data_IF_398789167990
#
_entry.id   IF_398789167990
#
_cell.length_a   1.000
_cell.length_b   1.000
_cell.length_c   1.000
_cell.angle_alpha   90.00
_cell.angle_beta   90.00
_cell.angle_gamma   90.00
#
_symmetry.space_group_name_H-M   'P 1'
#
loop_
_entity.id
_entity.type
_entity.pdbx_description
1 polymer ?
#
# COMPACT_ATOMS: atom_id res chain seq x y z
N UNK A 1 -10.84 -1.33 31.37
CA UNK A 1 -10.41 -0.47 30.16
C UNK A 1 -10.73 -0.02 28.46
N UNK A 2 -10.74 0.88 27.99
CA UNK A 2 -11.23 0.94 27.07
C UNK A 2 -9.98 0.21 26.26
N UNK A 3 -11.10 -0.43 25.50
CA UNK A 3 -10.16 -1.06 24.13
C UNK A 3 -9.90 -0.21 23.14
N UNK A 4 -8.37 -0.06 22.95
CA UNK A 4 -7.98 0.98 22.03
C UNK A 4 -8.43 0.56 20.52
N UNK A 5 -8.98 0.84 19.62
CA UNK A 5 -9.28 0.00 18.39
C UNK A 5 -8.36 -0.38 17.46
N UNK A 6 -8.72 -1.51 16.87
CA UNK A 6 -7.43 -1.90 16.17
C UNK A 6 -6.84 -0.93 15.07
N UNK A 7 -5.61 -0.97 15.11
CA UNK A 7 -4.72 -0.97 13.84
C UNK A 7 -5.19 -1.17 12.31
N UNK A 8 -5.52 -1.42 11.13
CA UNK A 8 -5.72 -2.17 10.44
C UNK A 8 -5.23 -1.58 9.11
N UNK A 9 -4.24 -2.22 8.32
CA UNK A 9 -3.39 -1.51 7.15
C UNK A 9 -4.32 -2.35 5.85
N UNK A 10 -5.63 -1.48 5.07
CA UNK A 10 -5.54 -2.09 3.71
C UNK A 10 -4.78 -1.61 3.15
N UNK A 11 -4.22 -2.72 2.11
CA UNK A 11 -3.63 -2.76 1.03
C UNK A 11 -4.45 -3.46 0.07
N UNK A 12 -4.33 -2.38 -1.50
CA UNK A 12 -5.35 -2.65 -2.48
C UNK A 12 -4.18 -2.77 -3.79
N UNK A 13 -4.06 -4.01 -4.06
CA UNK A 13 -3.13 -4.54 -5.45
C UNK A 13 -4.02 -3.53 -6.86
N UNK A 14 -3.64 -2.18 -7.49
CA UNK A 14 -4.42 -2.22 -8.91
C UNK A 14 -3.25 -2.91 -9.70
N UNK A 15 -3.78 -2.47 -11.05
CA UNK A 15 -3.11 -3.09 -12.19
C UNK A 15 -1.99 -2.12 -12.50
N UNK A 16 -1.86 -0.80 -12.07
CA UNK A 16 -0.92 0.06 -12.29
C UNK A 16 -0.67 1.31 -10.89
N UNK A 17 -1.12 0.39 -9.76
CA UNK A 17 -1.13 1.35 -8.60
C UNK A 17 -1.27 0.33 -7.34
N UNK A 18 -0.52 0.52 -6.61
CA UNK A 18 -0.48 0.16 -4.91
C UNK A 18 -1.15 1.63 -3.76
N UNK A 19 -2.48 1.07 -3.52
CA UNK A 19 -3.13 2.12 -2.25
C UNK A 19 -3.30 1.18 -1.26
N UNK A 20 -2.55 2.00 -0.12
CA UNK A 20 -2.10 1.90 0.96
C UNK A 20 -3.15 2.90 2.27
N UNK A 21 -4.22 2.16 2.96
CA UNK A 21 -4.86 3.32 4.18
C UNK A 21 -4.14 2.67 5.49
N UNK A 22 -3.71 3.35 6.52
CA UNK A 22 -4.41 3.04 7.74
C UNK A 22 -4.97 3.83 8.62
N UNK A 23 -5.88 2.66 9.01
CA UNK A 23 -7.15 3.32 10.02
C UNK A 23 -6.95 2.76 11.25
N UNK A 24 -7.44 3.35 12.37
CA UNK A 24 -7.87 3.08 13.51
C UNK A 24 -9.31 3.02 14.01
N UNK A 25 -9.46 1.47 13.70
CA UNK A 25 -10.88 1.49 13.75
C UNK A 25 -12.07 2.10 12.34
N UNK A 26 -12.34 2.85 12.91
CA UNK A 26 -13.33 3.22 11.41
C UNK A 26 -12.40 5.11 10.73
N UNK A 27 -11.17 5.55 11.60
CA UNK A 27 -10.67 6.43 11.59
C UNK A 27 -10.10 6.76 10.68
N UNK A 28 -9.72 7.29 9.62
CA UNK A 28 -8.22 7.23 8.64
C UNK A 28 -7.23 7.71 9.26
N UNK A 29 -6.20 7.14 9.37
CA UNK A 29 -4.79 7.37 9.83
C UNK A 29 -4.32 8.33 9.48
N UNK A 30 -4.00 7.46 7.63
CA UNK A 30 -2.93 7.87 7.07
C UNK A 30 -3.60 7.24 5.44
N UNK A 31 -3.36 7.93 4.24
CA UNK A 31 -3.76 7.24 2.80
C UNK A 31 -3.09 7.33 2.21
N UNK A 32 -2.03 6.91 1.32
CA UNK A 32 -1.64 6.83 0.14
C UNK A 32 -1.89 6.26 -1.14
N UNK A 33 -1.77 6.53 -2.28
CA UNK A 33 -1.72 5.88 -3.62
C UNK A 33 -0.03 6.19 -4.13
N UNK A 34 0.54 4.80 -4.60
CA UNK A 34 1.57 4.60 -5.39
C UNK A 34 1.10 4.63 -6.54
N UNK A 35 1.39 5.21 -7.32
CA UNK A 35 1.07 4.82 -9.05
C UNK A 35 2.54 4.46 -9.03
N UNK A 36 2.53 3.05 -10.13
CA UNK A 36 3.49 3.26 -10.97
C UNK A 36 3.83 3.61 -12.32
N UNK A 37 5.07 4.08 -12.41
CA UNK A 37 5.14 4.36 -13.89
C UNK A 37 5.04 3.25 -15.09
N UNK A 38 4.12 3.72 -16.07
CA UNK A 38 3.90 2.28 -16.90
C UNK A 38 5.14 1.84 -17.67
N UNK A 39 6.24 2.45 -17.67
CA UNK A 39 7.68 1.66 -18.69
C UNK A 39 8.33 0.90 -17.67
N UNK A 40 8.21 0.80 -16.52
CA UNK A 40 9.09 0.08 -14.98
C UNK A 40 7.96 -1.62 -15.23
N UNK A 41 6.78 -1.12 -15.04
CA UNK A 41 5.90 -1.66 -14.61
C UNK A 41 5.32 -3.18 -15.77
N UNK A 42 5.29 -2.24 -16.94
CA UNK A 42 4.57 -3.14 -17.69
C UNK A 42 5.49 -4.09 -18.28
N UNK A 43 7.22 -4.11 -18.32
CA UNK A 43 8.21 -5.15 -17.83
C UNK A 43 7.81 -6.00 -17.40
N UNK A 44 7.19 -6.17 -16.17
CA UNK A 44 6.66 -6.87 -15.08
C UNK A 44 5.75 -8.17 -15.50
N UNK A 45 5.54 -8.69 -16.66
CA UNK A 45 4.69 -9.87 -16.49
C UNK A 45 3.34 -10.63 -16.02
N UNK A 46 4.38 -10.53 -15.04
CA UNK A 46 3.85 -11.85 -13.96
C UNK A 46 3.56 -11.05 -12.76
N UNK A 47 2.19 -11.40 -11.52
CA UNK A 47 2.41 -10.18 -10.56
C UNK A 47 3.58 -10.70 -9.51
N UNK A 48 3.85 -12.18 -9.85
CA UNK A 48 5.22 -12.50 -8.75
C UNK A 48 6.09 -11.62 -8.87
N UNK A 49 6.81 -11.24 -10.28
CA UNK A 49 7.70 -10.10 -10.58
C UNK A 49 7.46 -8.96 -9.97
N UNK A 50 6.37 -8.54 -9.92
CA UNK A 50 5.94 -6.81 -9.26
C UNK A 50 5.66 -7.09 -7.47
N UNK A 51 5.90 -7.91 -7.20
CA UNK A 51 6.20 -8.27 -5.50
C UNK A 51 7.31 -7.51 -5.09
N UNK A 52 8.89 -7.51 -5.29
CA UNK A 52 9.36 -6.63 -4.86
C UNK A 52 8.75 -4.98 -4.74
N UNK A 53 8.31 -4.55 -5.63
CA UNK A 53 7.85 -3.17 -6.09
C UNK A 53 6.63 -2.81 -5.18
N UNK A 54 5.69 -3.84 -5.30
CA UNK A 54 5.14 -3.27 -4.34
C UNK A 54 5.20 -3.10 -2.90
N UNK A 55 5.85 -3.95 -2.79
CA UNK A 55 6.38 -4.40 -1.19
C UNK A 55 7.26 -3.06 -0.59
N UNK A 56 7.88 -2.77 -1.77
CA UNK A 56 8.82 -1.70 -1.65
C UNK A 56 7.54 -0.11 -1.47
N UNK A 57 6.62 0.42 -2.33
CA UNK A 57 5.52 0.94 -1.88
C UNK A 57 5.16 0.88 -0.69
N UNK A 58 4.89 0.04 -0.19
CA UNK A 58 4.13 -0.41 1.38
C UNK A 58 5.66 0.06 2.63
N UNK A 59 6.56 -0.10 2.47
CA UNK A 59 7.72 -0.11 3.28
C UNK A 59 7.94 1.85 3.17
N UNK A 60 7.90 2.10 1.88
CA UNK A 60 7.52 3.96 1.35
C UNK A 60 6.73 4.59 2.51
N UNK A 61 5.36 3.93 2.75
CA UNK A 61 4.37 4.43 3.40
C UNK A 61 4.62 4.35 4.61
N UNK A 62 4.85 3.61 5.26
CA UNK A 62 6.10 3.48 6.84
C UNK A 62 6.88 4.58 7.24
N UNK A 63 7.83 4.87 6.19
CA UNK A 63 8.87 5.63 6.11
C UNK A 63 8.23 7.33 6.30
N UNK A 64 7.28 7.58 5.81
CA UNK A 64 6.78 8.97 5.46
C UNK A 64 5.37 9.39 5.75
N UNK A 65 5.28 8.70 7.01
CA UNK A 65 3.75 8.96 7.54
C UNK A 65 4.33 8.87 9.06
#
# INVERSE_FOLDING_TARGET
MSEKSPLILAINLGSASTKMGLYRGKKEVALKTHVHSTDEFSALLDIKDQLPYRREAIQRFFRGA
#
